data_IF_672400797932
#
_entry.id   IF_672400797932
#
_cell.length_a   1.000
_cell.length_b   1.000
_cell.length_c   1.000
_cell.angle_alpha   90.00
_cell.angle_beta   90.00
_cell.angle_gamma   90.00
#
_symmetry.space_group_name_H-M   'P 1'
#
loop_
_entity.id
_entity.type
_entity.pdbx_description
1 polymer ?
#
# COMPACT_ATOMS: atom_id res chain seq x y z
N UNK A 1 -82.37 28.07 9.93
CA UNK A 1 -81.36 28.26 8.51
C UNK A 1 -81.55 29.51 7.02
N UNK A 2 -79.98 29.51 6.81
CA UNK A 2 -80.37 30.41 5.47
C UNK A 2 -79.16 30.43 4.62
N UNK A 3 -79.59 31.22 3.36
CA UNK A 3 -78.43 30.95 2.32
C UNK A 3 -79.47 31.50 1.45
N UNK A 4 -78.23 32.20 0.29
CA UNK A 4 -77.28 32.71 0.23
C UNK A 4 -77.01 34.46 0.57
N UNK A 5 -76.64 35.52 -0.32
CA UNK A 5 -76.65 35.80 -1.47
C UNK A 5 -76.15 37.18 -1.73
N UNK A 6 -75.20 37.88 -2.24
CA UNK A 6 -73.87 37.26 -3.04
C UNK A 6 -72.91 38.77 -3.10
N UNK A 7 -71.39 38.41 -3.12
CA UNK A 7 -71.00 39.30 -4.07
C UNK A 7 -69.25 38.92 -4.56
N UNK A 8 -69.27 38.75 -5.58
CA UNK A 8 -68.02 39.27 -6.32
C UNK A 8 -66.08 38.93 -5.65
N UNK A 9 -65.56 38.86 -7.24
CA UNK A 9 -64.25 38.58 -7.15
C UNK A 9 -63.08 39.07 -8.14
N UNK A 10 -62.47 39.57 -7.68
CA UNK A 10 -61.22 39.81 -8.65
C UNK A 10 -59.85 38.64 -8.45
N UNK A 11 -59.47 38.42 -10.09
CA UNK A 11 -58.76 37.00 -10.02
C UNK A 11 -56.87 37.22 -9.61
N UNK A 12 -56.47 36.72 -8.51
CA UNK A 12 -54.90 36.55 -7.74
C UNK A 12 -54.31 35.48 -8.84
N UNK A 13 -54.46 34.58 -9.72
CA UNK A 13 -53.56 34.09 -10.28
C UNK A 13 -53.00 34.16 -11.62
N UNK A 14 -53.25 35.64 -12.00
CA UNK A 14 -52.33 36.33 -12.91
C UNK A 14 -51.17 37.14 -12.56
N UNK A 15 -50.84 37.13 -11.29
CA UNK A 15 -49.97 37.23 -10.46
C UNK A 15 -48.87 36.58 -10.46
N UNK A 16 -48.85 35.36 -10.03
CA UNK A 16 -48.16 34.54 -9.55
C UNK A 16 -47.26 33.67 -10.99
N UNK A 17 -48.53 33.61 -12.27
CA UNK A 17 -48.19 33.06 -13.41
C UNK A 17 -46.73 33.82 -13.67
N UNK A 18 -47.28 35.57 -13.84
CA UNK A 18 -46.11 36.08 -14.46
C UNK A 18 -44.85 36.00 -13.43
N UNK A 19 -45.14 36.34 -12.29
CA UNK A 19 -44.09 36.10 -11.59
C UNK A 19 -42.83 34.87 -11.27
N UNK A 20 -43.86 33.58 -11.55
CA UNK A 20 -42.70 32.56 -11.87
C UNK A 20 -41.78 32.61 -13.11
N UNK A 21 -43.09 33.41 -13.96
CA UNK A 21 -42.42 33.50 -15.80
C UNK A 21 -41.20 34.65 -16.05
N UNK A 22 -41.49 35.42 -14.72
CA UNK A 22 -40.22 36.27 -14.49
C UNK A 22 -39.05 35.87 -13.67
N UNK A 23 -39.11 35.01 -13.40
CA UNK A 23 -37.82 34.21 -12.38
C UNK A 23 -37.41 33.12 -13.21
N UNK A 24 -38.33 32.69 -13.92
CA UNK A 24 -37.37 31.66 -15.42
C UNK A 24 -37.31 32.61 -16.40
N UNK A 25 -37.31 33.45 -16.66
CA UNK A 25 -36.51 34.51 -17.76
C UNK A 25 -35.57 35.06 -17.11
N UNK A 26 -35.40 35.18 -16.14
CA UNK A 26 -34.27 36.10 -15.21
C UNK A 26 -33.24 35.58 -14.74
N UNK A 27 -33.60 34.22 -14.05
CA UNK A 27 -32.71 33.34 -13.57
C UNK A 27 -31.84 32.50 -14.80
N UNK A 28 -31.24 33.15 -15.58
CA UNK A 28 -29.98 32.71 -16.91
C UNK A 28 -29.34 31.29 -16.15
N UNK A 29 -29.68 30.53 -16.72
CA UNK A 29 -28.96 29.20 -16.01
C UNK A 29 -27.55 29.36 -16.53
N UNK A 30 -26.97 30.26 -17.32
CA UNK A 30 -25.41 30.49 -17.61
C UNK A 30 -24.58 30.11 -16.66
N UNK A 31 -25.01 31.04 -15.30
CA UNK A 31 -23.52 31.26 -14.10
C UNK A 31 -23.58 29.89 -14.12
N UNK A 32 -24.90 29.18 -13.04
CA UNK A 32 -24.92 27.94 -12.45
C UNK A 32 -24.60 26.78 -13.74
N UNK A 33 -24.50 26.31 -15.15
CA UNK A 33 -24.21 25.84 -16.15
C UNK A 33 -22.53 26.06 -16.38
N UNK A 34 -22.08 27.21 -16.40
CA UNK A 34 -20.68 27.48 -16.56
C UNK A 34 -20.12 27.32 -15.07
N UNK A 35 -20.36 27.42 -13.97
CA UNK A 35 -19.77 26.81 -12.35
C UNK A 35 -19.78 25.46 -12.93
N UNK A 36 -20.81 24.95 -13.10
CA UNK A 36 -20.87 23.50 -13.44
C UNK A 36 -20.06 23.04 -14.54
N UNK A 37 -20.17 23.96 -15.01
CA UNK A 37 -19.48 23.37 -16.61
C UNK A 37 -17.62 23.67 -16.26
N UNK A 38 -16.93 24.35 -15.69
CA UNK A 38 -15.81 24.42 -15.09
C UNK A 38 -15.10 23.98 -13.94
N UNK A 39 -16.38 23.24 -13.41
CA UNK A 39 -16.37 22.56 -12.02
C UNK A 39 -16.14 21.06 -12.60
N UNK A 40 -16.87 20.85 -14.25
CA UNK A 40 -16.78 19.45 -15.06
C UNK A 40 -15.22 19.65 -15.52
N UNK A 41 -14.66 20.66 -16.12
CA UNK A 41 -13.27 21.04 -16.55
C UNK A 41 -11.80 20.37 -15.55
N UNK A 42 -12.29 21.82 -14.61
CA UNK A 42 -10.98 20.89 -13.10
C UNK A 42 -11.37 19.29 -13.46
N UNK A 43 -12.22 18.85 -12.72
CA UNK A 43 -12.78 17.63 -12.41
C UNK A 43 -12.04 16.93 -13.70
N UNK A 44 -12.44 17.22 -15.35
CA UNK A 44 -11.31 16.47 -16.36
C UNK A 44 -9.98 16.25 -16.36
N UNK A 45 -9.59 17.30 -15.95
CA UNK A 45 -8.59 17.81 -16.07
C UNK A 45 -7.47 16.99 -15.02
N UNK A 46 -7.96 17.19 -13.41
CA UNK A 46 -7.68 16.32 -12.98
C UNK A 46 -7.43 14.64 -12.61
N UNK A 47 -8.70 14.12 -13.90
CA UNK A 47 -8.60 13.10 -14.35
C UNK A 47 -7.63 12.51 -15.12
N UNK A 48 -7.56 13.74 -16.27
CA UNK A 48 -6.18 13.39 -17.03
C UNK A 48 -5.01 13.25 -16.53
N UNK A 49 -4.50 13.88 -15.34
CA UNK A 49 -3.25 14.42 -14.95
C UNK A 49 -2.97 12.91 -14.02
N UNK A 50 -3.92 12.81 -12.94
CA UNK A 50 -3.96 11.59 -12.19
C UNK A 50 -3.92 9.99 -13.00
N UNK A 51 -4.43 10.29 -14.20
CA UNK A 51 -4.22 9.29 -15.14
C UNK A 51 -3.10 9.48 -16.26
N UNK A 52 -2.70 10.32 -16.50
CA UNK A 52 -1.59 10.26 -16.81
C UNK A 52 -0.23 9.49 -15.62
N UNK A 53 -0.26 10.29 -14.87
CA UNK A 53 0.66 9.65 -14.04
C UNK A 53 0.66 8.53 -13.96
N UNK A 54 -0.67 7.68 -13.38
CA UNK A 54 -0.26 6.10 -13.26
C UNK A 54 -0.39 5.35 -14.65
N UNK A 55 -0.33 6.23 -15.78
CA UNK A 55 0.34 5.94 -17.15
C UNK A 55 1.66 5.69 -17.17
N UNK A 56 2.26 6.22 -16.42
CA UNK A 56 4.27 6.47 -16.00
C UNK A 56 4.65 6.37 -15.00
N UNK A 57 4.01 4.81 -14.45
CA UNK A 57 4.83 3.89 -13.18
C UNK A 57 4.21 2.74 -13.80
N UNK A 58 5.58 2.27 -14.60
CA UNK A 58 5.87 1.19 -15.45
C UNK A 58 6.56 -0.21 -14.48
N UNK A 59 6.90 0.37 -13.63
CA UNK A 59 7.48 -0.55 -12.76
C UNK A 59 5.62 -1.11 -11.98
N UNK A 60 5.34 -0.84 -11.44
CA UNK A 60 3.46 -1.28 -11.46
C UNK A 60 3.30 -2.25 -12.10
N UNK A 61 3.46 -2.14 -13.68
CA UNK A 61 3.13 -3.01 -14.61
C UNK A 61 4.56 -4.01 -14.70
N UNK A 62 5.42 -4.23 -13.88
CA UNK A 62 6.82 -4.85 -14.51
C UNK A 62 6.74 -5.47 -13.28
N UNK A 63 6.43 -5.14 -11.68
CA UNK A 63 5.77 -6.02 -11.09
C UNK A 63 4.84 -7.11 -10.91
N UNK A 64 3.71 -6.30 -11.40
CA UNK A 64 2.83 -7.33 -11.72
C UNK A 64 3.00 -8.43 -12.69
N UNK A 65 3.62 -8.61 -13.76
CA UNK A 65 4.17 -9.20 -14.33
C UNK A 65 5.57 -10.30 -13.69
N UNK A 66 5.95 -9.82 -12.74
CA UNK A 66 6.83 -10.99 -11.88
C UNK A 66 5.60 -11.61 -11.40
N UNK A 67 4.56 -11.06 -10.74
CA UNK A 67 3.83 -11.39 -9.51
C UNK A 67 2.74 -12.44 -10.45
N UNK A 68 2.86 -12.49 -11.54
CA UNK A 68 1.71 -13.01 -12.34
C UNK A 68 2.75 -14.18 -13.10
N UNK A 69 3.74 -14.27 -13.41
CA UNK A 69 4.65 -14.91 -13.74
C UNK A 69 4.33 -16.51 -13.41
N UNK A 70 4.05 -17.43 -14.24
CA UNK A 70 3.96 -19.12 -13.68
C UNK A 70 4.70 -19.53 -13.00
N UNK A 71 4.94 -19.77 -11.23
CA UNK A 71 5.86 -20.94 -10.79
C UNK A 71 6.40 -22.02 -11.77
N UNK A 72 7.22 -22.29 -12.37
CA UNK A 72 7.94 -22.87 -13.40
C UNK A 72 9.36 -23.87 -12.30
N UNK A 73 9.96 -24.44 -12.95
CA UNK A 73 11.29 -25.47 -12.14
C UNK A 73 11.87 -23.94 -11.46
N UNK A 74 12.06 -23.24 -12.02
CA UNK A 74 12.54 -21.78 -11.41
C UNK A 74 11.73 -21.49 -10.33
N UNK A 75 12.87 -21.57 -8.89
CA UNK A 75 11.75 -21.74 -7.67
C UNK A 75 11.68 -20.48 -6.80
N UNK A 76 10.34 -19.97 -5.99
CA UNK A 76 10.25 -18.81 -5.45
C UNK A 76 10.99 -18.12 -5.13
N UNK A 77 12.59 -18.31 -4.58
CA UNK A 77 13.47 -17.44 -4.20
C UNK A 77 14.31 -17.34 -5.82
N UNK A 78 14.02 -17.07 -6.89
CA UNK A 78 14.37 -16.54 -8.47
C UNK A 78 13.33 -15.58 -8.43
N UNK A 79 12.06 -15.08 -8.17
CA UNK A 79 11.54 -14.62 -8.92
C UNK A 79 11.56 -13.40 -7.35
N UNK A 80 11.74 -13.90 -6.27
CA UNK A 80 12.15 -12.68 -5.43
C UNK A 80 13.58 -12.08 -5.20
N UNK A 81 14.84 -12.71 -6.17
CA UNK A 81 15.85 -12.28 -6.19
C UNK A 81 15.98 -11.22 -7.55
N UNK A 82 15.22 -11.54 -8.44
CA UNK A 82 14.38 -10.78 -9.73
C UNK A 82 13.97 -9.54 -9.49
N UNK A 83 12.83 -9.59 -8.79
CA UNK A 83 12.36 -8.44 -7.74
C UNK A 83 13.31 -7.94 -7.13
N UNK A 84 13.28 -7.97 -6.16
CA UNK A 84 14.50 -7.41 -5.54
C UNK A 84 15.55 -6.51 -5.62
N UNK A 85 16.64 -7.24 -6.42
CA UNK A 85 17.65 -7.35 -7.09
C UNK A 85 17.90 -7.18 -8.14
N UNK A 86 17.36 -7.32 -9.08
CA UNK A 86 17.58 -7.25 -10.81
C UNK A 86 18.01 -5.66 -10.73
N UNK A 87 19.34 -5.46 -11.41
CA UNK A 87 19.94 -4.07 -11.67
C UNK A 87 19.48 -3.89 -12.75
N UNK A 88 18.14 -4.74 -13.74
CA UNK A 88 17.29 -3.73 -14.62
C UNK A 88 15.76 -4.35 -14.72
N UNK A 89 15.75 -4.37 -13.28
CA UNK A 89 14.77 -4.28 -13.56
C UNK A 89 13.44 -6.27 -13.72
N UNK A 90 12.06 -6.34 -13.90
CA UNK A 90 11.41 -7.44 -14.38
C UNK A 90 11.56 -7.84 -15.95
N UNK A 91 11.92 -6.59 -16.60
CA UNK A 91 11.98 -6.81 -17.68
C UNK A 91 13.56 -7.38 -18.83
N UNK A 92 14.78 -7.90 -18.15
CA UNK A 92 15.50 -8.25 -18.24
C UNK A 92 15.94 -9.87 -17.56
N UNK A 93 16.15 -11.33 -18.47
CA UNK A 93 16.83 -12.01 -17.77
C UNK A 93 18.10 -11.99 -17.08
N UNK A 94 18.53 -11.35 -16.18
CA UNK A 94 19.39 -10.71 -15.67
C UNK A 94 19.68 -9.90 -14.42
N UNK A 95 18.71 -10.94 -13.29
CA UNK A 95 19.02 -10.74 -11.69
C UNK A 95 20.62 -11.36 -11.53
N UNK A 96 20.73 -10.76 -10.18
CA UNK A 96 22.07 -11.46 -9.83
C UNK A 96 22.41 -12.51 -10.23
N UNK A 97 23.13 -13.10 -10.86
CA UNK A 97 23.65 -14.61 -10.95
C UNK A 97 24.56 -14.57 -9.28
N UNK A 98 23.45 -15.10 -8.18
CA UNK A 98 23.53 -15.24 -6.93
C UNK A 98 24.53 -17.14 -7.33
N UNK A 99 25.57 -17.00 -7.73
CA UNK A 99 26.69 -17.82 -8.10
C UNK A 99 26.71 -18.83 -6.79
N UNK A 100 25.86 -19.47 -6.14
CA UNK A 100 25.99 -20.77 -4.48
C UNK A 100 26.84 -22.10 -5.12
N UNK A 101 26.78 -21.90 -6.25
CA UNK A 101 27.51 -23.10 -6.79
C UNK A 101 29.53 -23.01 -5.75
N UNK A 102 29.62 -22.00 -5.61
CA UNK A 102 30.83 -21.82 -4.98
C UNK A 102 30.33 -22.14 -3.77
N UNK A 103 30.05 -23.27 -3.12
CA UNK A 103 29.77 -24.28 -1.95
C UNK A 103 30.73 -24.11 -0.62
N UNK A 104 31.94 -23.98 -0.83
CA UNK A 104 33.19 -24.08 0.09
C UNK A 104 32.74 -22.59 1.16
N UNK A 105 32.30 -21.36 0.25
CA UNK A 105 31.60 -20.46 1.56
C UNK A 105 30.45 -20.91 2.31
N UNK A 106 29.52 -21.29 1.73
CA UNK A 106 28.41 -22.39 2.58
C UNK A 106 28.21 -22.73 3.70
N UNK A 107 29.57 -23.30 3.80
CA UNK A 107 29.90 -24.52 4.89
C UNK A 107 30.45 -23.17 5.94
N UNK A 108 31.13 -21.94 5.84
CA UNK A 108 31.01 -20.85 6.72
C UNK A 108 29.59 -20.64 7.36
N UNK A 109 28.84 -20.20 5.87
CA UNK A 109 27.71 -20.20 7.11
C UNK A 109 26.88 -21.38 7.67
N UNK A 110 27.15 -22.77 7.34
CA UNK A 110 26.39 -24.00 8.06
C UNK A 110 27.33 -24.05 9.35
N UNK A 111 28.01 -23.08 9.82
CA UNK A 111 28.38 -23.39 11.31
C UNK A 111 27.31 -24.07 11.69
N UNK A 112 27.73 -24.94 12.90
CA UNK A 112 26.73 -25.77 13.40
C UNK A 112 25.84 -25.68 14.51
N UNK A 113 24.48 -25.81 13.90
CA UNK A 113 23.03 -25.91 15.22
C UNK A 113 24.21 -26.15 16.95
N UNK A 114 24.03 -25.08 17.48
CA UNK A 114 24.19 -25.01 18.93
C UNK A 114 23.05 -25.78 19.63
N UNK A 115 21.90 -25.15 19.27
CA UNK A 115 20.31 -25.57 19.53
C UNK A 115 19.19 -25.79 18.32
N UNK A 116 18.49 -26.44 18.12
CA UNK A 116 17.26 -26.27 17.61
C UNK A 116 16.45 -25.35 18.17
N UNK A 117 16.28 -24.35 17.44
CA UNK A 117 15.13 -23.43 18.21
C UNK A 117 14.21 -23.84 18.55
N UNK A 118 13.72 -23.04 20.21
CA UNK A 118 11.96 -23.51 20.71
C UNK A 118 11.01 -22.92 19.57
N UNK A 119 9.73 -23.53 19.89
CA UNK A 119 9.14 -23.32 19.29
C UNK A 119 8.44 -22.02 19.76
N UNK A 120 8.03 -21.12 19.08
CA UNK A 120 7.61 -19.51 19.97
C UNK A 120 6.34 -19.59 19.70
N UNK A 121 5.68 -19.97 21.14
CA UNK A 121 4.33 -20.25 20.57
C UNK A 121 3.63 -19.40 20.89
N UNK A 122 3.88 -18.08 20.85
CA UNK A 122 3.66 -16.23 20.64
C UNK A 122 3.02 -15.76 18.85
N UNK A 123 3.64 -17.11 18.50
CA UNK A 123 3.18 -16.77 17.19
C UNK A 123 1.53 -17.04 16.50
N UNK A 124 0.67 -15.80 15.79
CA UNK A 124 -0.02 -16.34 14.64
C UNK A 124 0.07 -17.47 14.37
N UNK A 125 -0.90 -18.31 13.89
CA UNK A 125 -1.22 -19.64 13.29
C UNK A 125 -0.60 -18.91 12.20
N UNK A 126 -1.14 -18.38 11.24
CA UNK A 126 -0.61 -17.59 9.75
C UNK A 126 0.73 -17.53 9.77
N UNK A 127 1.06 -17.05 10.59
CA UNK A 127 2.70 -16.34 10.94
C UNK A 127 3.59 -18.17 10.81
N UNK A 128 3.26 -18.93 12.16
CA UNK A 128 3.84 -19.55 11.99
C UNK A 128 3.96 -20.77 11.02
N UNK A 129 2.62 -20.63 9.81
CA UNK A 129 2.84 -21.55 8.81
C UNK A 129 3.88 -20.92 7.66
N UNK A 130 3.92 -19.64 7.66
CA UNK A 130 4.98 -18.92 6.96
C UNK A 130 6.08 -18.95 7.31
N UNK A 131 6.64 -19.01 8.65
CA UNK A 131 7.70 -19.51 9.47
C UNK A 131 8.11 -21.26 8.79
N UNK A 132 7.10 -21.76 8.92
CA UNK A 132 7.53 -22.87 9.17
C UNK A 132 8.24 -23.29 7.04
N UNK A 133 7.16 -22.83 6.05
CA UNK A 133 7.70 -22.68 4.87
C UNK A 133 8.83 -21.94 4.32
N UNK A 134 9.22 -21.23 5.37
CA UNK A 134 10.98 -19.85 4.86
C UNK A 134 11.97 -21.64 5.67
N UNK A 135 11.53 -22.03 6.55
CA UNK A 135 12.61 -22.80 7.06
C UNK A 135 12.72 -24.09 6.15
N UNK A 136 11.54 -24.40 5.82
CA UNK A 136 11.29 -25.79 5.28
C UNK A 136 12.57 -25.75 4.07
N UNK A 137 12.68 -25.12 3.17
CA UNK A 137 13.54 -24.82 1.62
C UNK A 137 15.21 -24.66 2.16
N UNK A 138 16.02 -24.98 2.05
CA UNK A 138 18.02 -25.13 2.70
C UNK A 138 17.86 -23.55 2.25
N UNK A 139 17.82 -22.72 1.00
CA UNK A 139 18.24 -21.55 1.15
C UNK A 139 17.49 -20.31 1.62
N UNK A 140 16.01 -20.72 2.12
CA UNK A 140 15.34 -19.57 2.28
C UNK A 140 15.42 -19.50 4.06
N UNK A 141 15.71 -20.66 4.39
CA UNK A 141 16.72 -20.87 5.78
C UNK A 141 17.43 -20.49 6.15
N UNK A 142 18.47 -20.07 5.03
CA UNK A 142 19.68 -19.38 5.47
C UNK A 142 19.57 -17.67 5.73
N UNK A 143 18.39 -17.21 4.54
CA UNK A 143 18.23 -16.04 4.27
C UNK A 143 17.33 -15.61 5.13
N UNK A 144 16.57 -16.68 6.04
CA UNK A 144 15.18 -16.29 7.81
C UNK A 144 16.17 -16.25 8.18
N UNK A 145 17.28 -17.17 8.85
CA UNK A 145 18.18 -17.06 9.97
C UNK A 145 18.90 -15.72 9.92
N UNK A 146 18.89 -15.12 8.75
CA UNK A 146 19.53 -13.26 9.11
C UNK A 146 18.14 -12.43 9.23
N UNK A 147 16.95 -12.83 9.07
CA UNK A 147 15.16 -11.74 8.79
C UNK A 147 14.84 -12.18 10.20
N UNK A 148 14.79 -13.51 10.58
CA UNK A 148 14.04 -13.55 11.72
C UNK A 148 14.18 -12.83 12.77
N UNK A 149 15.68 -12.21 13.37
CA UNK A 149 15.85 -10.92 14.12
C UNK A 149 15.02 -9.65 13.52
N UNK A 150 15.22 -9.37 12.57
CA UNK A 150 14.57 -8.42 12.14
C UNK A 150 13.24 -7.87 11.96
N UNK A 151 12.61 -9.25 11.95
CA UNK A 151 11.29 -9.42 12.05
C UNK A 151 10.62 -9.57 13.49
N UNK A 152 10.59 -10.87 14.13
CA UNK A 152 10.60 -11.65 15.39
C UNK A 152 11.43 -11.30 16.55
N UNK A 153 12.85 -10.56 16.03
CA UNK A 153 12.99 -9.84 17.47
C UNK A 153 13.39 -8.54 17.69
N UNK A 154 14.08 -8.54 19.15
CA UNK A 154 14.15 -7.07 20.06
C UNK A 154 16.03 -6.97 19.71
N UNK A 155 15.40 -5.59 20.02
CA UNK A 155 16.72 -4.92 20.53
C UNK A 155 16.79 -4.46 21.99
N UNK A 156 18.06 -4.57 22.76
CA UNK A 156 18.04 -4.39 24.29
C UNK A 156 19.19 -3.33 24.51
N UNK A 157 18.38 -2.55 25.45
CA UNK A 157 19.61 -1.35 25.48
C UNK A 157 19.49 -1.20 27.29
N UNK A 158 20.86 -0.91 27.94
CA UNK A 158 21.12 -0.28 28.82
C UNK A 158 22.56 0.98 29.21
N UNK A 159 22.04 1.10 30.42
CA UNK A 159 21.01 1.08 31.26
C UNK A 159 19.81 2.00 31.05
N UNK A 160 18.48 1.40 31.60
CA UNK A 160 17.64 2.04 31.56
C UNK A 160 17.39 3.45 32.28
N UNK A 161 17.43 4.25 31.82
CA UNK A 161 17.40 5.79 32.13
C UNK A 161 16.12 6.68 31.63
N UNK A 162 15.92 7.81 32.30
CA UNK A 162 14.98 8.80 31.89
C UNK A 162 15.40 9.16 30.59
N UNK A 163 16.84 9.31 30.28
CA UNK A 163 18.24 10.01 29.07
C UNK A 163 17.97 8.47 28.22
N UNK A 164 18.39 7.23 28.19
CA UNK A 164 18.26 6.33 27.64
C UNK A 164 16.65 6.22 26.98
N UNK A 165 15.63 5.82 27.60
CA UNK A 165 14.36 6.01 27.09
C UNK A 165 13.82 6.82 25.78
N UNK A 166 14.60 8.27 26.57
CA UNK A 166 14.50 9.29 24.96
C UNK A 166 15.06 9.32 24.05
N UNK A 167 16.23 8.91 24.17
CA UNK A 167 16.77 8.55 22.55
C UNK A 167 16.12 7.37 22.09
N UNK A 168 16.10 6.30 23.08
CA UNK A 168 15.35 4.90 22.41
C UNK A 168 13.75 4.93 21.93
N UNK A 169 13.38 6.33 22.27
CA UNK A 169 12.38 6.75 21.85
C UNK A 169 12.36 7.16 20.12
N UNK A 170 13.32 7.75 20.17
CA UNK A 170 13.65 8.15 18.60
C UNK A 170 13.86 7.12 17.38
N UNK A 171 14.22 6.07 18.09
CA UNK A 171 14.71 4.54 17.43
C UNK A 171 13.36 3.93 17.26
N UNK A 172 12.12 3.93 18.33
CA UNK A 172 10.87 3.59 18.12
C UNK A 172 10.03 4.20 17.11
N UNK A 173 10.36 5.64 16.71
CA UNK A 173 9.47 6.00 15.68
C UNK A 173 9.92 5.80 14.48
N UNK A 174 11.36 5.11 13.77
CA UNK A 174 11.37 4.30 12.44
C UNK A 174 10.77 2.89 12.27
N UNK A 175 10.22 1.98 13.72
CA UNK A 175 9.18 1.34 13.89
C UNK A 175 7.47 1.38 13.84
N UNK A 176 7.32 2.43 13.92
CA UNK A 176 6.37 2.96 13.83
C UNK A 176 6.16 3.28 12.58
N UNK A 177 6.85 3.99 11.83
CA UNK A 177 6.71 4.49 10.36
C UNK A 177 6.57 3.12 9.33
N UNK A 178 7.07 1.70 10.31
CA UNK A 178 7.06 0.11 9.33
C UNK A 178 5.63 -0.06 9.29
N UNK A 179 5.09 0.43 10.81
CA UNK A 179 3.21 -0.27 11.30
C UNK A 179 2.46 0.83 9.99
N UNK A 180 2.90 1.72 9.04
CA UNK A 180 1.93 1.90 7.95
C UNK A 180 1.73 0.79 7.29
N UNK A 181 2.51 0.34 7.26
CA UNK A 181 2.43 -1.15 6.02
C UNK A 181 1.35 -2.00 6.30
N UNK A 182 0.90 -2.29 8.18
CA UNK A 182 0.29 -3.27 8.40
C UNK A 182 -1.26 -2.25 8.17
N UNK A 183 -1.30 -0.81 8.45
CA UNK A 183 -2.81 -0.09 8.50
C UNK A 183 -3.02 0.09 7.34
N UNK A 184 -1.95 -0.07 6.14
CA UNK A 184 -2.23 -0.40 4.42
C UNK A 184 -3.33 -1.09 4.46
N UNK A 185 -3.26 -2.35 4.90
CA UNK A 185 -3.94 -3.71 4.78
C UNK A 185 -5.46 -3.39 5.19
N UNK A 186 -5.55 -2.91 6.20
CA UNK A 186 -6.73 -2.84 7.15
C UNK A 186 -7.21 -1.67 6.57
N UNK A 187 -6.82 -0.54 5.57
CA UNK A 187 -7.37 0.49 5.20
C UNK A 187 -7.76 -0.04 3.60
N UNK A 188 -7.34 -0.85 2.98
CA UNK A 188 -7.40 -1.46 1.72
C UNK A 188 -8.93 -2.49 2.30
N UNK A 189 -9.26 -3.25 3.53
CA UNK A 189 -10.21 -3.65 3.81
C UNK A 189 -11.43 -3.23 3.66
N UNK A 190 -11.46 -1.56 4.10
CA UNK A 190 -12.44 -0.69 4.02
C UNK A 190 -12.28 0.22 2.17
N UNK A 191 -11.66 0.47 2.03
CA UNK A 191 -11.32 1.26 0.66
C UNK A 191 -11.59 0.65 -0.60
N UNK A 192 -10.82 -1.18 -0.52
CA UNK A 192 -11.47 -2.03 -1.71
C UNK A 192 -12.68 -2.11 -1.93
N UNK A 193 -13.84 -2.63 -0.65
CA UNK A 193 -15.19 -2.79 -1.61
C UNK A 193 -15.92 -1.57 -1.59
N UNK A 194 -15.51 0.01 -1.44
CA UNK A 194 -16.04 0.80 -1.96
C UNK A 194 -15.51 1.27 -3.38
N UNK A 195 -14.13 0.99 -3.59
CA UNK A 195 -13.75 1.22 -5.00
C UNK A 195 -14.42 0.24 -5.89
N UNK A 196 -14.70 -0.92 -5.43
CA UNK A 196 -15.53 -2.18 -6.37
C UNK A 196 -16.75 -1.74 -6.36
N UNK A 197 -17.46 -1.36 -5.61
CA UNK A 197 -18.68 -0.94 -5.61
C UNK A 197 -19.06 0.39 -6.28
N UNK A 198 -18.51 1.15 -6.41
CA UNK A 198 -18.06 2.63 -7.19
C UNK A 198 -18.27 2.13 -8.80
N UNK A 199 -17.17 1.10 -9.21
CA UNK A 199 -16.53 0.35 -9.97
C UNK A 199 -17.23 -0.09 -11.07
N UNK A 200 -17.94 -0.86 -10.06
CA UNK A 200 -18.97 -2.45 -10.76
C UNK A 200 -20.61 -1.78 -10.95
N UNK A 201 -20.38 -0.32 -10.46
CA UNK A 201 -22.05 0.63 -11.29
C UNK A 201 -21.96 1.03 -12.36
N UNK A 202 -22.43 0.64 -13.68
CA UNK A 202 -22.36 1.62 -15.01
C UNK A 202 -22.37 2.59 -15.02
N UNK A 203 -23.16 3.43 -14.02
CA UNK A 203 -23.42 4.87 -14.43
C UNK A 203 -22.54 5.51 -13.92
N UNK A 204 -21.56 5.07 -13.06
CA UNK A 204 -20.70 5.73 -12.41
C UNK A 204 -19.72 5.64 -13.17
N UNK A 205 -19.14 4.78 -13.85
CA UNK A 205 -18.34 4.77 -15.05
C UNK A 205 -18.57 5.34 -17.04
N UNK A 206 -19.53 5.17 -17.13
CA UNK A 206 -20.43 6.03 -17.96
C UNK A 206 -20.53 7.44 -17.57
N UNK A 207 -20.30 7.70 -16.30
CA UNK A 207 -19.95 9.37 -15.93
C UNK A 207 -18.63 9.27 -16.30
N UNK A 208 -17.37 9.00 -15.58
CA UNK A 208 -15.99 8.66 -16.15
C UNK A 208 -15.65 8.36 -17.76
N UNK A 209 -16.23 7.77 -18.51
CA UNK A 209 -15.91 7.80 -19.75
C UNK A 209 -16.56 9.19 -20.29
N UNK A 210 -17.39 9.77 -20.34
CA UNK A 210 -17.66 10.96 -20.90
C UNK A 210 -17.25 12.13 -20.12
N UNK A 211 -16.79 11.92 -18.83
CA UNK A 211 -15.71 13.38 -18.47
C UNK A 211 -14.01 13.47 -19.46
N UNK A 212 -14.11 11.84 -19.69
CA UNK A 212 -12.82 11.61 -20.39
C UNK A 212 -12.83 12.19 -22.24
N UNK A 213 -14.25 12.06 -22.49
CA UNK A 213 -14.68 12.61 -24.23
C UNK A 213 -14.85 14.42 -23.66
N UNK A 214 -15.19 14.92 -23.30
CA UNK A 214 -15.45 16.27 -22.91
C UNK A 214 -14.18 16.47 -22.49
N UNK A 215 -13.56 16.43 -21.78
CA UNK A 215 -12.15 16.65 -21.86
C UNK A 215 -10.86 16.73 -22.84
N UNK A 216 -11.54 15.68 -23.67
CA UNK A 216 -11.26 14.92 -25.03
C UNK A 216 -10.98 16.06 -26.19
N UNK A 217 -12.20 16.89 -25.67
CA UNK A 217 -12.59 18.02 -27.19
C UNK A 217 -11.93 19.48 -26.70
N UNK A 218 -11.26 19.10 -25.85
CA UNK A 218 -10.53 20.58 -25.57
C UNK A 218 -9.51 20.99 -26.47
N UNK A 219 -9.66 22.82 -26.95
CA UNK A 219 -8.72 22.44 -27.91
C UNK A 219 -7.35 22.76 -28.36
N UNK A 220 -6.69 22.21 -27.37
CA UNK A 220 -5.16 22.39 -27.11
C UNK A 220 -4.90 21.18 -27.66
N UNK A 221 -3.60 21.29 -28.85
CA UNK A 221 -3.25 20.22 -29.37
C UNK A 221 -3.01 18.54 -28.46
N UNK A 222 -3.66 17.75 -28.90
CA UNK A 222 -3.29 16.45 -28.67
C UNK A 222 -2.40 16.03 -29.11
N UNK A 223 -1.22 16.01 -28.69
CA UNK A 223 -0.31 14.65 -28.99
C UNK A 223 -0.36 13.63 -29.44
N UNK A 224 -0.05 13.09 -30.38
CA UNK A 224 -0.52 11.40 -30.85
C UNK A 224 -0.04 10.49 -28.83
N UNK A 225 0.79 10.95 -27.99
CA UNK A 225 1.11 10.20 -27.32
C UNK A 225 -0.60 10.80 -26.10
N UNK A 226 -0.58 11.77 -26.40
CA UNK A 226 -1.98 12.14 -24.76
C UNK A 226 -3.37 11.46 -25.59
N UNK A 227 -3.62 11.48 -27.30
CA UNK A 227 -4.15 10.34 -27.53
C UNK A 227 -4.26 9.08 -27.56
N UNK A 228 -3.17 8.24 -27.31
CA UNK A 228 -3.20 7.18 -26.82
C UNK A 228 -2.80 6.42 -25.37
N UNK A 229 -2.66 7.69 -24.91
CA UNK A 229 -2.74 7.81 -22.87
C UNK A 229 -4.23 7.40 -22.88
N UNK A 230 -5.59 8.72 -23.74
CA UNK A 230 -6.33 8.62 -23.93
C UNK A 230 -7.32 7.35 -23.94
N UNK A 231 -7.60 6.82 -25.01
CA UNK A 231 -7.88 5.28 -25.38
C UNK A 231 -7.35 4.42 -24.04
N UNK A 232 -5.87 4.48 -24.07
CA UNK A 232 -5.63 3.23 -22.67
C UNK A 232 -6.30 3.34 -21.35
N UNK A 233 -6.61 4.84 -20.98
CA UNK A 233 -7.91 4.53 -20.06
C UNK A 233 -9.04 4.40 -19.91
N UNK A 234 -9.70 4.78 -21.40
CA UNK A 234 -11.01 3.98 -21.63
C UNK A 234 -11.26 2.33 -21.89
N UNK A 235 -9.84 1.99 -22.15
CA UNK A 235 -9.73 0.69 -22.37
C UNK A 235 -9.06 -0.16 -20.66
N UNK A 236 -9.00 -0.01 -19.77
CA UNK A 236 -8.87 0.00 -18.22
C UNK A 236 -10.31 0.63 -17.66
N UNK A 237 -11.05 1.45 -18.03
CA UNK A 237 -12.64 1.42 -17.80
C UNK A 237 -12.78 0.58 -18.17
N UNK A 238 -13.06 -0.11 -19.14
CA UNK A 238 -14.13 -0.81 -19.83
C UNK A 238 -13.14 -2.26 -20.17
N UNK A 239 -13.84 -3.19 -18.92
CA UNK A 239 -13.64 -4.87 -18.98
C UNK A 239 -13.84 -5.74 -20.39
N UNK A 240 -14.40 -5.11 -21.18
CA UNK A 240 -15.38 -5.72 -22.36
C UNK A 240 -14.64 -5.92 -23.36
N UNK A 241 -13.38 -5.10 -23.48
CA UNK A 241 -12.55 -4.57 -24.58
C UNK A 241 -11.23 -5.63 -24.53
N UNK A 242 -10.83 -6.38 -23.17
CA UNK A 242 -9.77 -7.27 -22.97
C UNK A 242 -8.53 -6.39 -22.60
N UNK A 243 -7.63 -6.67 -21.97
CA UNK A 243 -6.54 -6.20 -21.50
C UNK A 243 -5.97 -6.15 -19.92
N UNK A 244 -6.15 -5.33 -19.54
CA UNK A 244 -5.85 -4.85 -17.89
C UNK A 244 -7.16 -3.74 -17.49
N UNK A 245 -7.73 -3.96 -16.82
CA UNK A 245 -8.99 -3.45 -16.49
C UNK A 245 -9.06 -2.65 -15.27
N UNK A 246 -10.12 -2.00 -14.34
CA UNK A 246 -10.18 -1.92 -13.26
C UNK A 246 -10.43 -3.09 -12.53
N UNK A 247 -11.26 -4.30 -12.86
CA UNK A 247 -11.04 -5.18 -12.25
C UNK A 247 -10.09 -6.29 -11.67
N UNK A 248 -8.79 -5.92 -13.02
CA UNK A 248 -8.06 -6.93 -12.35
C UNK A 248 -7.00 -6.26 -11.70
N UNK A 249 -7.25 -4.92 -11.75
CA UNK A 249 -6.17 -3.52 -10.74
C UNK A 249 -6.62 -4.16 -9.28
N UNK A 250 -7.70 -4.01 -9.25
CA UNK A 250 -8.89 -4.23 -7.65
C UNK A 250 -8.05 -5.68 -7.33
N UNK A 251 -8.25 -6.85 -7.98
CA UNK A 251 -8.15 -8.01 -7.76
C UNK A 251 -6.26 -8.38 -7.48
N UNK A 252 -5.50 -7.45 -8.44
CA UNK A 252 -3.92 -7.52 -8.12
C UNK A 252 -3.46 -6.52 -6.69
N UNK A 253 -3.99 -5.55 -6.94
CA UNK A 253 -4.17 -4.79 -5.38
C UNK A 253 -4.76 -5.39 -4.03
N UNK A 254 -5.90 -6.09 -4.26
CA UNK A 254 -6.58 -7.36 -3.10
C UNK A 254 -5.42 -8.14 -2.85
N UNK A 255 -4.55 -8.89 -3.64
CA UNK A 255 -3.74 -9.78 -3.71
C UNK A 255 -2.73 -9.09 -2.58
N UNK A 256 -1.87 -7.92 -3.30
CA UNK A 256 -1.12 -7.26 -2.77
C UNK A 256 -0.93 -7.13 -0.90
N UNK A 257 -2.45 -6.19 -0.78
CA UNK A 257 -2.51 -6.22 0.48
C UNK A 257 -2.97 -7.40 1.47
N UNK A 258 -3.66 -8.29 1.16
CA UNK A 258 -3.43 -9.29 2.02
C UNK A 258 -1.61 -9.91 2.37
N UNK A 259 -1.52 -10.07 0.72
CA UNK A 259 0.27 -10.46 1.34
C UNK A 259 0.96 -9.48 2.62
N UNK A 260 0.99 -8.48 2.08
CA UNK A 260 1.25 -7.10 3.40
C UNK A 260 0.83 -7.82 4.54
N UNK A 261 -0.81 -8.00 4.81
CA UNK A 261 -1.37 -8.18 6.14
C UNK A 261 -0.67 -9.58 6.82
N UNK A 262 -0.55 -10.65 6.22
CA UNK A 262 -0.37 -11.36 6.40
C UNK A 262 1.55 -11.68 6.78
N UNK A 263 2.58 -10.96 5.89
CA UNK A 263 3.67 -10.38 6.32
C UNK A 263 3.74 -9.83 7.68
N UNK A 264 2.67 -8.64 7.87
CA UNK A 264 2.97 -7.78 8.91
C UNK A 264 2.36 -8.34 10.35
N UNK A 265 1.49 -9.65 10.12
CA UNK A 265 1.48 -10.49 11.29
C UNK A 265 2.62 -11.39 11.95
N UNK A 266 3.34 -11.13 11.37
CA UNK A 266 5.33 -11.73 11.63
C UNK A 266 5.66 -10.84 12.10
N UNK A 267 5.41 -9.20 11.92
CA UNK A 267 6.12 -8.65 12.46
C UNK A 267 6.26 -8.28 13.65
N UNK A 268 7.28 -8.32 14.89
CA UNK A 268 6.88 -7.71 16.14
C UNK A 268 7.47 -6.00 16.00
N UNK A 269 6.89 -5.19 15.58
CA UNK A 269 6.92 -3.85 15.90
C UNK A 269 7.64 -3.44 17.78
N UNK A 270 7.31 -3.94 18.63
CA UNK A 270 7.59 -3.90 19.90
C UNK A 270 9.30 -4.28 19.90
N UNK A 271 9.96 -3.76 19.68
CA UNK A 271 11.65 -3.71 19.28
C UNK A 271 12.05 -3.53 20.18
N UNK A 272 11.66 -2.74 21.32
CA UNK A 272 12.71 -2.56 22.27
C UNK A 272 11.98 -2.61 23.73
N UNK A 273 13.46 -2.85 24.29
CA UNK A 273 13.78 -3.98 25.58
C UNK A 273 14.68 -2.89 26.31
N UNK A 274 14.23 -2.37 27.53
CA UNK A 274 15.12 -1.44 28.42
C UNK A 274 15.43 -2.54 29.42
N UNK A 275 16.67 -2.69 29.55
CA UNK A 275 17.30 -3.36 31.09
C UNK A 275 18.11 -2.88 32.01
N UNK A 276 18.39 -3.02 33.06
CA UNK A 276 18.82 -1.94 34.14
C UNK A 276 20.41 -1.86 34.07
N UNK A 277 21.22 -3.14 33.53
CA UNK A 277 22.87 -2.52 33.99
C UNK A 277 23.61 -3.89 32.53
N UNK A 278 24.26 -3.59 32.51
CA UNK A 278 25.73 -4.55 31.12
C UNK A 278 25.16 -5.85 31.06
N UNK A 279 25.41 -6.47 32.72
CA UNK A 279 24.83 -7.64 32.73
C UNK A 279 23.91 -8.64 32.75
N UNK A 280 22.57 -7.77 33.16
CA UNK A 280 21.28 -8.00 33.03
C UNK A 280 21.50 -7.71 31.22
N UNK A 281 21.79 -7.01 30.44
CA UNK A 281 21.71 -7.34 29.30
C UNK A 281 22.37 -8.45 28.54
N UNK A 282 23.33 -8.63 28.99
CA UNK A 282 24.27 -9.69 28.51
C UNK A 282 23.70 -11.37 28.73
N UNK A 283 22.96 -11.28 30.39
CA UNK A 283 22.14 -12.44 30.23
C UNK A 283 20.93 -12.38 29.43
N UNK A 284 19.88 -11.21 29.59
CA UNK A 284 18.91 -11.58 28.95
C UNK A 284 19.37 -11.72 26.99
N UNK A 285 20.35 -11.21 26.56
CA UNK A 285 20.75 -11.31 25.15
C UNK A 285 21.21 -12.89 24.50
N UNK A 286 21.45 -13.61 25.87
CA UNK A 286 22.40 -15.42 25.83
C UNK A 286 20.47 -16.22 25.74
N UNK A 287 19.72 -15.55 26.11
CA UNK A 287 18.46 -16.80 26.02
C UNK A 287 17.86 -15.88 24.89
N UNK A 288 17.76 -14.61 24.11
CA UNK A 288 16.81 -14.51 23.03
C UNK A 288 18.42 -14.61 22.24
N UNK A 289 19.28 -14.91 22.04
CA UNK A 289 20.16 -15.80 20.93
C UNK A 289 19.23 -17.15 20.56
N UNK A 290 19.19 -18.23 21.73
CA UNK A 290 18.85 -19.29 21.72
C UNK A 290 17.67 -19.40 20.53
N UNK A 291 16.68 -18.34 20.99
CA UNK A 291 15.18 -18.22 20.51
C UNK A 291 15.70 -17.74 18.95
N UNK A 292 16.99 -17.32 18.62
CA UNK A 292 16.56 -16.28 17.36
C UNK A 292 16.81 -15.30 17.22
N UNK A 293 16.27 -14.78 18.26
CA UNK A 293 15.56 -13.30 18.41
C UNK A 293 16.23 -12.28 19.01
N UNK A 294 17.70 -12.63 19.32
CA UNK A 294 18.65 -11.14 19.65
C UNK A 294 18.95 -10.36 18.12
N UNK A 295 17.78 -9.22 17.69
CA UNK A 295 19.04 -8.16 16.40
C UNK A 295 20.00 -7.32 17.78
N UNK A 296 20.13 -6.54 18.76
CA UNK A 296 21.02 -5.73 18.64
C UNK A 296 20.77 -5.70 20.59
N UNK A 297 22.60 -5.32 21.32
CA UNK A 297 22.29 -4.69 22.44
C UNK A 297 22.89 -3.57 22.77
N UNK A 298 22.62 -2.81 22.84
CA UNK A 298 23.06 -1.47 23.10
C UNK A 298 23.47 -0.59 24.19
N UNK A 299 24.85 -0.47 24.83
CA UNK A 299 25.36 0.04 25.99
C UNK A 299 25.92 1.08 26.14
N UNK A 300 24.87 2.28 26.74
CA UNK A 300 25.14 3.04 27.04
C UNK A 300 26.18 3.77 28.03
N UNK A 301 27.20 3.67 27.63
CA UNK A 301 28.49 4.61 28.78
C UNK A 301 28.29 5.74 29.35
N UNK A 302 28.41 6.14 30.33
CA UNK A 302 28.36 7.55 30.88
C UNK A 302 29.78 7.83 30.20
N UNK A 303 29.68 9.04 30.51
CA UNK A 303 30.86 10.32 29.97
C UNK A 303 32.15 9.85 31.35
N UNK A 304 32.82 8.69 31.08
CA UNK A 304 34.09 9.10 31.85
C UNK A 304 34.51 10.11 32.04
N UNK A 305 34.61 10.97 33.25
CA UNK A 305 35.80 12.27 33.40
C UNK A 305 37.24 11.82 33.00
N UNK A 306 37.81 12.70 32.13
CA UNK A 306 39.41 11.95 32.09
C UNK A 306 39.78 12.10 33.89
N UNK A 307 40.74 11.28 33.69
CA UNK A 307 41.43 11.39 35.15
C UNK A 307 42.59 12.92 34.94
N UNK A 308 42.32 13.37 36.26
CA UNK A 308 43.27 14.34 36.66
C UNK A 308 44.35 13.38 37.71
#
# INVERSE_FOLDING_TARGET
>A
GARPQESDQPTSQGSVTKLLEKILQRASLDPVLGQAQDSMRKFSDAIRDLAQELLTLPSLMELRALLRRPRGSAGSLELVSEALCSTKGPSSPGGLSLNWYEANQLNEFMGPEVAPALPDNSLSPACSEFVGTLDDHPVSRLLWRRLKPLILGKILFAPDTNFTRKLMAQVNQTFEELALLRDLHELWGVLGPQIFNFMNDSTNVAMLQRLLDVGGTGQRQQTPRAQKKLEAIKDFLDPSRGGYSWREAHADMGRLAGILGQMMECVSLDKLEAVPSEEALVSRALELLGERRLWAGIVFLSPTRPKQ
#
